data_IF_350774206994
#
_entry.id   IF_350774206994
#
_cell.length_a   1.000
_cell.length_b   1.000
_cell.length_c   1.000
_cell.angle_alpha   90.00
_cell.angle_beta   90.00
_cell.angle_gamma   90.00
#
_symmetry.space_group_name_H-M   'P 1'
#
loop_
_entity.id
_entity.type
_entity.pdbx_description
1 polymer ?
#
# COMPACT_ATOMS: atom_id res chain seq x y z
N UNK A 1 2.04 28.33 -3.99
CA UNK A 1 1.12 27.29 -2.90
C UNK A 1 1.71 26.30 -2.23
N UNK A 2 1.88 26.22 -0.91
CA UNK A 2 2.45 25.47 -0.53
C UNK A 2 1.64 24.00 -0.92
N UNK A 3 2.13 22.55 -0.85
CA UNK A 3 1.48 21.65 -1.38
C UNK A 3 0.93 20.87 -0.34
N UNK A 4 0.74 19.89 -0.20
CA UNK A 4 -0.66 19.38 0.40
C UNK A 4 -1.28 17.84 0.30
N UNK A 5 -0.78 16.95 0.89
CA UNK A 5 -0.77 15.72 1.64
C UNK A 5 -2.22 14.74 2.24
N UNK A 6 -2.76 13.99 2.00
CA UNK A 6 -3.39 13.76 2.94
C UNK A 6 -3.23 11.99 3.52
N UNK A 7 -3.25 12.12 4.73
CA UNK A 7 -2.97 10.64 4.95
C UNK A 7 -4.09 10.44 5.08
N UNK A 8 -4.05 9.15 5.28
CA UNK A 8 -5.51 8.00 4.97
C UNK A 8 -4.88 6.77 6.18
N UNK A 9 -5.48 7.20 7.84
CA UNK A 9 -4.97 6.66 8.79
C UNK A 9 -6.42 5.44 8.64
N UNK A 10 -6.25 4.01 8.05
CA UNK A 10 -6.98 2.72 7.86
C UNK A 10 -6.88 2.02 9.43
N UNK A 11 -5.31 2.37 9.87
CA UNK A 11 -5.37 1.10 11.01
C UNK A 11 -3.67 0.82 11.06
N UNK A 12 -3.26 -1.01 11.47
CA UNK A 12 -2.07 -0.82 11.91
C UNK A 12 -1.35 -0.65 13.38
N UNK A 13 -0.34 -1.66 13.29
CA UNK A 13 0.86 -1.03 14.45
C UNK A 13 1.59 0.18 14.34
N UNK A 14 1.31 0.90 12.95
CA UNK A 14 1.60 1.98 13.39
C UNK A 14 1.04 3.26 14.24
N UNK A 15 -0.38 2.76 13.96
CA UNK A 15 -1.65 4.10 15.02
C UNK A 15 -1.54 3.42 16.64
N UNK A 16 -0.86 2.85 16.99
CA UNK A 16 -1.09 1.82 17.79
C UNK A 16 -0.01 2.25 19.02
N UNK A 17 -0.49 2.97 20.45
CA UNK A 17 0.40 3.20 21.63
C UNK A 17 0.01 1.96 22.56
N UNK A 18 1.41 1.92 23.25
CA UNK A 18 1.39 1.45 24.64
C UNK A 18 0.70 2.39 25.67
N UNK A 19 -0.17 1.76 26.17
CA UNK A 19 -0.55 2.62 27.46
C UNK A 19 0.34 1.97 28.66
N UNK A 20 0.77 3.31 29.09
CA UNK A 20 1.94 2.84 30.17
C UNK A 20 1.49 2.90 31.81
N UNK A 21 0.04 2.70 31.95
CA UNK A 21 -0.53 1.94 32.92
C UNK A 21 -0.54 0.70 33.02
N UNK A 22 -1.16 0.23 31.84
CA UNK A 22 -1.54 -1.11 31.71
C UNK A 22 -0.28 -2.28 31.09
N UNK A 23 0.42 -1.42 29.65
CA UNK A 23 1.01 -2.07 28.82
C UNK A 23 0.46 -2.63 27.91
N UNK A 24 -0.64 -2.18 27.83
CA UNK A 24 -1.52 -2.46 26.56
C UNK A 24 -1.61 -1.77 25.24
N UNK A 25 -1.85 -2.57 23.95
CA UNK A 25 -1.35 -1.63 22.68
C UNK A 25 -3.12 -1.11 22.64
N UNK A 26 -2.90 0.36 22.36
CA UNK A 26 -4.03 1.17 22.52
C UNK A 26 -3.84 1.89 21.04
N UNK A 27 -5.03 2.14 20.24
CA UNK A 27 -5.00 3.06 19.37
C UNK A 27 -5.23 4.70 19.54
N UNK A 28 -3.78 5.37 18.82
CA UNK A 28 -3.47 6.34 18.76
C UNK A 28 -4.84 7.64 18.14
N UNK A 29 -5.05 8.76 18.61
CA UNK A 29 -5.55 9.64 17.96
C UNK A 29 -4.88 10.45 16.97
N UNK A 30 -4.57 9.67 15.93
CA UNK A 30 -3.79 9.92 14.77
C UNK A 30 -3.66 11.53 14.56
N UNK A 31 -5.05 12.30 14.65
CA UNK A 31 -4.42 13.83 14.02
C UNK A 31 -3.56 14.21 15.22
N UNK A 32 -3.75 14.59 16.79
CA UNK A 32 -2.98 14.61 17.91
C UNK A 32 -1.50 14.35 17.55
N UNK A 33 -1.49 12.82 17.17
CA UNK A 33 0.13 12.46 16.94
C UNK A 33 0.85 13.03 15.83
N UNK A 34 0.43 13.44 14.94
CA UNK A 34 0.80 14.18 13.66
C UNK A 34 1.29 15.57 14.04
N UNK A 35 0.49 16.51 14.58
CA UNK A 35 0.47 17.83 15.15
C UNK A 35 1.59 17.69 16.43
N UNK A 36 1.57 16.58 17.16
CA UNK A 36 2.50 16.84 17.94
C UNK A 36 4.10 16.28 17.73
N UNK A 37 4.23 15.99 16.52
CA UNK A 37 5.56 15.57 15.50
C UNK A 37 6.67 16.83 15.20
N UNK A 38 7.24 17.66 15.77
CA UNK A 38 8.19 18.57 15.15
C UNK A 38 8.77 18.39 13.88
N UNK A 39 8.84 17.14 13.07
CA UNK A 39 9.40 16.96 12.22
C UNK A 39 8.52 17.38 11.00
N UNK A 40 7.18 17.17 11.16
CA UNK A 40 6.33 18.11 10.05
C UNK A 40 6.02 18.95 9.98
N UNK A 41 6.77 20.28 11.11
CA UNK A 41 6.86 21.42 11.19
C UNK A 41 7.79 21.90 9.91
N UNK A 42 9.12 20.55 9.99
CA UNK A 42 10.26 21.26 9.20
C UNK A 42 9.76 21.02 7.24
N UNK A 43 8.70 20.16 7.05
CA UNK A 43 8.00 20.14 6.19
C UNK A 43 7.27 21.43 5.15
N UNK A 44 7.57 21.38 4.30
CA UNK A 44 6.85 22.69 3.07
C UNK A 44 5.78 22.54 2.55
N UNK A 45 5.27 21.08 3.35
CA UNK A 45 3.97 20.61 3.09
C UNK A 45 2.50 20.65 3.84
N UNK A 46 1.13 21.13 3.94
CA UNK A 46 0.52 20.70 4.77
C UNK A 46 0.31 19.84 4.84
N UNK A 47 -0.15 19.00 5.64
CA UNK A 47 -0.87 17.66 6.03
C UNK A 47 -2.14 17.58 6.35
N UNK A 48 -3.06 16.77 6.00
CA UNK A 48 -4.54 16.72 6.82
C UNK A 48 -4.40 15.18 6.90
N UNK A 49 -5.60 14.61 7.92
CA UNK A 49 -5.64 13.22 8.34
C UNK A 49 -7.30 12.71 8.16
N UNK A 50 -7.54 11.85 7.66
CA UNK A 50 -8.59 11.41 7.53
C UNK A 50 -8.33 9.84 8.45
N UNK A 51 -9.09 9.52 9.46
CA UNK A 51 -8.76 8.66 10.11
C UNK A 51 -10.27 7.41 9.78
N UNK A 52 -10.11 6.16 9.74
CA UNK A 52 -11.21 5.29 9.97
C UNK A 52 -11.31 5.19 11.49
N UNK A 53 -12.83 5.20 12.08
CA UNK A 53 -13.48 4.56 12.63
C UNK A 53 -14.69 3.66 13.23
N UNK A 54 -14.28 2.45 13.83
CA UNK A 54 -12.86 2.22 14.02
C UNK A 54 -11.70 1.78 13.39
N UNK A 55 -10.59 1.50 13.53
CA UNK A 55 -9.14 1.44 13.11
C UNK A 55 -9.42 -0.01 12.69
N UNK A 56 -9.26 -0.43 11.24
CA UNK A 56 -9.17 -1.61 10.66
C UNK A 56 -7.80 -2.50 11.00
N UNK A 57 -8.19 -3.60 11.48
CA UNK A 57 -7.08 -4.56 11.21
C UNK A 57 -7.02 -5.03 10.23
N UNK A 58 -5.90 -5.12 9.37
CA UNK A 58 -5.39 -5.51 8.04
C UNK A 58 -5.91 -6.56 7.52
N UNK A 59 -5.64 -7.96 8.57
CA UNK A 59 -6.23 -9.32 8.23
C UNK A 59 -8.00 -9.15 8.01
N UNK A 60 -8.66 -7.71 8.33
CA UNK A 60 -10.35 -7.69 7.67
C UNK A 60 -10.19 -6.73 6.79
N UNK A 61 -9.18 -6.49 5.88
CA UNK A 61 -9.39 -6.35 4.86
C UNK A 61 -10.17 -6.68 3.89
N UNK A 62 -10.72 -6.18 2.58
CA UNK A 62 -11.87 -6.33 1.97
C UNK A 62 -12.13 -5.60 0.42
N UNK A 63 -12.78 -5.83 -0.24
CA UNK A 63 -13.07 -4.99 -1.93
C UNK A 63 -13.61 -4.02 -1.45
N UNK A 64 -14.83 -4.39 -0.24
CA UNK A 64 -15.50 -3.33 0.17
C UNK A 64 -14.91 -1.86 1.14
N UNK A 65 -13.65 -2.47 2.04
CA UNK A 65 -12.82 -1.49 2.21
C UNK A 65 -11.55 -1.16 1.43
N UNK A 66 -11.69 -1.38 0.26
CA UNK A 66 -10.90 -0.68 -0.93
C UNK A 66 -11.90 0.17 -1.44
N UNK A 67 -12.81 -0.11 -2.02
CA UNK A 67 -13.92 0.74 -2.38
C UNK A 67 -13.94 1.88 -1.72
N UNK A 68 -13.61 2.15 -0.46
CA UNK A 68 -14.23 3.03 0.78
C UNK A 68 -12.80 3.85 0.85
N UNK A 69 -11.21 3.37 0.56
CA UNK A 69 -10.56 4.26 0.36
C UNK A 69 -10.40 4.75 -0.91
N UNK A 70 -10.49 4.39 -1.95
CA UNK A 70 -10.51 4.68 -3.51
C UNK A 70 -11.70 6.18 -3.20
N UNK A 71 -12.82 6.04 -2.57
CA UNK A 71 -13.82 6.94 -2.66
C UNK A 71 -13.47 8.43 -2.41
N UNK A 72 -12.64 7.98 -0.87
CA UNK A 72 -11.77 8.70 -0.25
C UNK A 72 -10.62 9.94 -1.13
N UNK A 73 -9.87 9.25 -1.57
CA UNK A 73 -9.52 9.18 -2.69
C UNK A 73 -9.64 10.40 -3.57
N UNK A 74 -10.72 9.81 -4.35
CA UNK A 74 -11.76 10.21 -5.67
C UNK A 74 -12.25 11.83 -4.85
N UNK A 75 -13.09 11.72 -4.03
CA UNK A 75 -13.72 13.12 -3.46
C UNK A 75 -12.36 13.99 -3.07
N UNK A 76 -11.79 13.35 -2.79
CA UNK A 76 -10.18 14.51 -2.35
C UNK A 76 -9.37 15.07 -3.70
N UNK A 77 -9.57 14.51 -4.83
CA UNK A 77 -8.37 14.33 -5.29
C UNK A 77 -8.01 15.51 -6.08
N UNK A 78 -8.59 16.55 -6.17
CA UNK A 78 -8.14 17.82 -6.17
C UNK A 78 -7.80 18.88 -5.19
N UNK A 79 -7.50 18.38 -4.05
CA UNK A 79 -7.67 19.17 -2.87
C UNK A 79 -6.30 18.99 -2.47
N UNK A 80 -5.70 18.12 -2.89
CA UNK A 80 -4.30 17.72 -2.17
C UNK A 80 -2.93 16.90 -3.32
N UNK A 81 -2.11 16.85 -2.99
CA UNK A 81 -0.85 16.80 -4.27
C UNK A 81 -0.74 15.47 -3.81
N UNK A 82 -0.50 14.85 -2.75
CA UNK A 82 -0.43 13.15 -3.11
C UNK A 82 -1.21 12.78 -1.33
N UNK A 83 -1.15 11.40 -1.30
CA UNK A 83 -2.13 10.54 -0.22
C UNK A 83 -0.80 9.72 -0.07
N UNK A 84 -0.89 9.42 1.56
CA UNK A 84 0.10 8.34 2.27
C UNK A 84 -1.41 7.67 2.75
N UNK A 85 -1.31 6.08 3.00
CA UNK A 85 -2.54 5.39 3.70
C UNK A 85 -1.29 4.90 4.49
N UNK A 86 -1.80 4.67 5.83
CA UNK A 86 -1.07 4.34 6.99
C UNK A 86 -1.98 2.65 7.12
N UNK A 87 -1.33 1.76 6.94
CA UNK A 87 -1.98 0.46 7.29
C UNK A 87 -1.10 -0.43 7.67
N UNK A 88 -2.30 -1.75 8.13
CA UNK A 88 -1.22 -3.39 8.90
C UNK A 88 -0.42 -3.70 7.64
N UNK A 89 0.26 -4.46 7.97
CA UNK A 89 1.31 -4.87 6.99
C UNK A 89 1.24 -6.26 6.40
N UNK A 90 0.33 -6.77 7.62
CA UNK A 90 0.15 -8.00 6.64
C UNK A 90 -0.76 -8.47 4.94
N UNK A 91 -1.46 -7.11 5.04
CA UNK A 91 -2.06 -7.33 3.80
C UNK A 91 -1.98 -5.78 2.95
N UNK A 92 -0.97 -4.85 3.38
CA UNK A 92 -0.78 -3.88 2.69
C UNK A 92 -0.08 -4.04 1.03
N UNK A 93 0.76 -4.85 0.64
CA UNK A 93 0.46 -5.95 -0.29
C UNK A 93 -0.79 -6.07 -1.46
N UNK A 94 -1.52 -6.32 -0.79
CA UNK A 94 -2.85 -6.73 -1.64
C UNK A 94 -3.66 -5.31 -1.92
N UNK A 95 -3.77 -4.80 -0.86
CA UNK A 95 -3.93 -3.35 -0.78
C UNK A 95 -3.88 -2.07 -1.98
N UNK A 96 -2.25 -2.57 -1.32
CA UNK A 96 -1.39 -1.79 -2.61
C UNK A 96 -1.48 -2.18 -4.25
N UNK A 97 -2.08 -3.62 -4.62
CA UNK A 97 -2.09 -3.80 -5.79
C UNK A 97 -3.61 -3.67 -6.10
N UNK A 98 -4.54 -3.76 -5.65
CA UNK A 98 -5.83 -3.81 -5.57
C UNK A 98 -5.59 -2.32 -5.75
N UNK A 99 -5.07 -1.07 -5.12
CA UNK A 99 -5.65 0.48 -5.55
C UNK A 99 -4.72 0.34 -6.67
N UNK A 100 -3.79 0.03 -6.80
CA UNK A 100 -2.95 -0.15 -8.52
C UNK A 100 -4.07 -0.53 -9.63
N UNK A 101 -5.31 -1.24 -9.40
CA UNK A 101 -6.18 -1.47 -10.71
C UNK A 101 -7.37 -0.10 -10.98
N UNK A 102 -7.39 -0.04 -9.37
CA UNK A 102 -9.04 0.72 -9.07
C UNK A 102 -8.99 1.79 -9.17
N UNK A 103 -7.51 2.70 -9.35
CA UNK A 103 -7.22 4.00 -9.47
C UNK A 103 -6.79 4.34 -10.94
N UNK A 104 -7.25 3.82 -12.01
CA UNK A 104 -7.03 4.30 -13.38
C UNK A 104 -6.07 6.02 -13.93
N UNK A 105 -5.71 5.60 -14.50
CA UNK A 105 -4.88 7.34 -15.23
C UNK A 105 -4.80 8.24 -13.91
N UNK A 106 -3.76 7.36 -12.94
CA UNK A 106 -3.65 7.85 -11.77
C UNK A 106 -1.98 8.85 -12.22
N UNK A 107 -2.76 10.71 -12.00
CA UNK A 107 -1.58 10.99 -11.92
C UNK A 107 -0.84 11.94 -10.61
N UNK A 108 -0.86 11.45 -9.35
CA UNK A 108 -0.91 11.68 -8.10
C UNK A 108 -0.45 10.78 -7.17
N UNK A 109 0.68 10.84 -6.57
CA UNK A 109 0.90 9.47 -5.54
C UNK A 109 0.54 8.93 -4.81
N UNK A 110 0.08 7.71 -4.67
CA UNK A 110 -0.32 7.38 -2.86
C UNK A 110 0.04 6.18 -2.55
N UNK A 111 0.49 6.20 -1.58
CA UNK A 111 1.65 5.94 -1.10
C UNK A 111 1.61 4.82 0.58
N UNK A 112 1.16 3.53 -0.05
CA UNK A 112 1.37 2.73 1.04
C UNK A 112 2.33 2.69 2.21
N UNK A 113 2.26 2.66 3.47
CA UNK A 113 3.14 2.72 4.69
C UNK A 113 2.47 1.92 5.75
N UNK A 114 3.27 1.63 6.57
CA UNK A 114 2.95 1.08 7.85
C UNK A 114 4.51 1.03 8.90
N UNK A 115 4.21 0.13 9.76
CA UNK A 115 5.60 0.22 11.10
C UNK A 115 5.39 -1.29 11.29
N UNK A 116 6.77 -2.42 11.48
CA UNK A 116 6.85 -3.11 12.28
C UNK A 116 6.55 -2.97 13.79
N UNK A 117 6.76 -1.88 14.36
CA UNK A 117 6.83 -1.62 16.24
C UNK A 117 5.55 -0.44 15.88
N UNK A 118 4.87 -0.46 16.84
CA UNK A 118 4.23 0.63 17.44
C UNK A 118 5.12 2.25 17.91
N UNK A 119 4.40 3.29 16.81
CA UNK A 119 5.00 4.79 17.38
C UNK A 119 5.70 4.79 18.76
N UNK A 120 4.73 4.42 19.61
CA UNK A 120 5.58 4.87 20.90
C UNK A 120 6.73 4.20 21.28
N UNK A 121 6.98 3.15 20.70
CA UNK A 121 8.42 1.83 21.07
C UNK A 121 9.63 2.70 21.12
N UNK A 122 10.76 2.29 21.47
CA UNK A 122 12.25 3.05 21.53
C UNK A 122 12.52 3.08 20.07
N UNK A 123 12.49 1.58 19.48
CA UNK A 123 13.32 1.44 17.66
C UNK A 123 12.37 1.50 16.75
N UNK A 124 10.96 2.09 16.99
CA UNK A 124 10.17 1.87 16.51
C UNK A 124 10.65 2.72 14.29
N UNK A 125 10.28 2.07 13.70
CA UNK A 125 10.28 2.23 12.24
C UNK A 125 9.16 3.16 11.66
N UNK A 126 8.13 3.24 12.24
CA UNK A 126 7.20 3.62 11.77
C UNK A 126 7.29 5.24 11.85
N UNK A 127 7.83 5.62 12.57
CA UNK A 127 8.00 7.45 11.87
C UNK A 127 9.34 8.05 10.78
N UNK A 128 10.10 7.40 10.78
CA UNK A 128 10.61 7.26 9.58
C UNK A 128 10.05 6.84 8.22
N UNK A 129 9.25 5.65 8.51
CA UNK A 129 8.39 5.37 7.15
C UNK A 129 7.37 6.41 7.29
N UNK A 130 7.17 7.04 7.90
CA UNK A 130 5.62 7.86 7.66
C UNK A 130 6.12 9.49 7.15
N UNK A 131 7.50 9.69 7.88
CA UNK A 131 7.82 11.36 7.38
C UNK A 131 8.01 10.89 5.97
N UNK A 132 9.31 10.37 5.48
CA UNK A 132 9.39 9.77 3.81
C UNK A 132 8.56 9.63 3.23
N UNK A 133 7.23 8.97 3.75
CA UNK A 133 6.41 8.93 2.69
C UNK A 133 5.54 10.22 2.51
N UNK A 134 5.18 11.03 2.88
CA UNK A 134 4.81 11.64 3.36
C UNK A 134 5.91 12.93 2.29
N UNK A 135 7.09 13.05 2.42
CA UNK A 135 7.90 13.81 1.98
C UNK A 135 7.85 13.33 0.39
N UNK A 136 8.03 12.59 -0.04
CA UNK A 136 7.57 11.87 -1.75
C UNK A 136 6.57 11.83 -2.19
N UNK A 137 5.44 11.91 -1.19
CA UNK A 137 4.15 12.02 -1.55
C UNK A 137 3.89 13.53 -2.37
N UNK A 138 5.13 14.96 -1.82
CA UNK A 138 4.86 15.96 -1.65
C UNK A 138 5.68 16.58 -2.87
N UNK A 139 6.60 15.35 -3.60
CA UNK A 139 7.78 16.04 -4.31
C UNK A 139 7.26 16.00 -5.95
N UNK A 140 7.60 16.96 -6.56
CA UNK A 140 6.93 17.34 -8.01
C UNK A 140 8.42 17.44 -8.86
N UNK A 141 8.38 17.49 -10.04
CA UNK A 141 9.44 17.58 -11.11
C UNK A 141 9.08 19.25 -11.73
N UNK A 142 10.45 19.43 -12.96
CA UNK A 142 10.41 20.48 -12.78
C UNK A 142 8.92 21.24 -13.84
N UNK A 143 8.23 20.48 -14.41
CA UNK A 143 7.00 20.24 -15.15
C UNK A 143 5.74 20.77 -13.78
N UNK A 144 6.27 20.79 -12.45
CA UNK A 144 4.96 20.50 -11.67
C UNK A 144 4.01 19.47 -11.52
N UNK A 145 4.66 18.28 -12.39
CA UNK A 145 3.36 17.08 -12.04
C UNK A 145 4.66 16.32 -10.67
N UNK A 146 3.58 15.05 -10.67
CA UNK A 146 4.35 14.15 -8.87
C UNK A 146 5.65 13.97 -9.67
N UNK A 147 6.57 13.58 -8.99
CA UNK A 147 7.70 12.70 -8.95
C UNK A 147 7.10 11.38 -9.32
N UNK A 148 6.13 10.65 -8.56
CA UNK A 148 6.00 8.70 -8.44
C UNK A 148 4.43 8.91 -8.92
N UNK A 149 3.57 9.48 -10.07
CA UNK A 149 2.18 9.00 -10.03
C UNK A 149 1.83 7.67 -10.05
N UNK A 150 1.94 7.14 -9.10
CA UNK A 150 1.48 5.57 -9.17
C UNK A 150 0.99 5.51 -7.73
N UNK A 151 0.47 3.67 -7.73
CA UNK A 151 0.07 3.45 -6.26
C UNK A 151 1.79 2.90 -5.82
N UNK A 152 2.22 3.44 -4.44
CA UNK A 152 3.92 2.82 -4.45
C UNK A 152 3.39 2.10 -3.10
N UNK A 153 4.39 1.00 -2.43
CA UNK A 153 4.97 0.88 -1.16
C UNK A 153 5.96 1.17 -0.74
N UNK A 154 6.34 2.25 0.24
CA UNK A 154 7.13 2.87 1.11
C UNK A 154 7.93 2.19 1.99
N UNK A 155 8.79 1.12 2.49
CA UNK A 155 9.35 0.66 3.67
C UNK A 155 10.56 0.81 3.65
N UNK A 156 11.36 0.65 4.64
CA UNK A 156 12.69 0.57 5.17
C UNK A 156 13.69 1.42 4.09
N UNK A 157 13.49 2.39 3.74
CA UNK A 157 13.98 3.10 2.50
C UNK A 157 14.06 3.31 0.97
N UNK A 158 12.64 1.65 0.78
CA UNK A 158 13.08 1.86 -0.64
C UNK A 158 11.23 2.11 -1.18
N UNK A 159 10.99 2.73 -2.42
CA UNK A 159 9.68 2.87 -2.91
C UNK A 159 9.50 2.15 -3.85
N UNK A 160 8.29 0.82 -3.67
CA UNK A 160 8.16 -0.12 -4.64
C UNK A 160 6.97 0.22 -5.12
N UNK A 161 6.71 -0.06 -6.54
CA UNK A 161 5.48 -0.09 -7.46
C UNK A 161 4.96 -1.10 -6.29
N UNK A 162 3.19 -0.63 -6.35
CA UNK A 162 2.34 -1.45 -5.26
C UNK A 162 2.14 -2.82 -5.52
N UNK A 163 1.83 -2.93 -7.00
CA UNK A 163 1.44 -4.09 -7.88
C UNK A 163 2.52 -5.31 -8.09
N UNK A 164 3.78 -4.82 -7.12
CA UNK A 164 4.81 -5.48 -7.28
C UNK A 164 5.18 -6.09 -6.41
N UNK A 165 5.23 -5.33 -5.24
CA UNK A 165 5.48 -5.57 -3.71
C UNK A 165 4.56 -6.36 -2.95
N UNK A 166 5.68 -7.27 -1.97
CA UNK A 166 5.39 -8.40 -1.31
C UNK A 166 6.05 -8.32 0.11
N UNK A 167 4.98 -8.46 0.92
CA UNK A 167 5.71 -9.27 2.41
C UNK A 167 6.61 -9.99 2.53
N UNK A 168 7.49 -9.74 2.83
CA UNK A 168 8.69 -10.97 2.43
C UNK A 168 9.04 -11.61 4.06
N UNK A 169 9.12 -10.43 5.20
CA UNK A 169 9.68 -10.29 6.57
C UNK A 169 8.20 -10.11 7.23
N UNK A 170 8.08 -11.26 8.57
CA UNK A 170 7.11 -10.70 9.40
C UNK A 170 8.06 -9.94 10.93
N UNK A 171 9.51 -10.33 10.76
CA UNK A 171 10.10 -9.48 12.09
C UNK A 171 11.17 -8.91 12.14
N UNK A 172 11.93 -8.43 10.77
CA UNK A 172 12.48 -7.51 10.40
C UNK A 172 12.26 -6.04 9.58
N UNK A 173 12.91 -4.76 10.03
CA UNK A 173 12.11 -3.70 9.32
C UNK A 173 12.20 -3.98 8.24
N UNK A 174 13.01 -4.39 7.17
CA UNK A 174 12.85 -4.90 5.85
C UNK A 174 11.64 -5.35 5.27
N UNK A 175 10.57 -5.09 6.10
CA UNK A 175 9.32 -5.93 5.89
C UNK A 175 8.89 -6.49 4.19
N UNK A 176 9.27 -5.36 2.95
CA UNK A 176 9.11 -5.45 2.23
C UNK A 176 9.91 -5.28 1.00
N UNK A 177 9.58 -5.87 -0.42
CA UNK A 177 10.41 -6.37 -1.47
C UNK A 177 9.70 -6.45 -2.94
N UNK A 178 10.41 -6.57 -3.58
CA UNK A 178 9.69 -6.61 -5.12
C UNK A 178 10.82 -7.38 -5.71
N UNK A 179 10.57 -8.80 -6.34
CA UNK A 179 11.31 -9.80 -6.58
C UNK A 179 11.19 -9.34 -8.08
N UNK A 180 10.65 -8.69 -8.65
CA UNK A 180 9.72 -9.04 -10.33
C UNK A 180 10.35 -7.77 -11.22
N UNK A 181 10.54 -6.63 -10.14
CA UNK A 181 10.54 -5.18 -10.94
C UNK A 181 11.79 -4.19 -9.83
N UNK A 182 12.26 -3.50 -10.62
CA UNK A 182 13.30 -2.76 -9.89
C UNK A 182 12.43 -1.62 -8.67
N UNK A 183 13.36 -1.01 -7.37
CA UNK A 183 12.52 0.01 -7.05
C UNK A 183 12.45 1.22 -7.69
N UNK A 184 11.54 2.16 -7.44
CA UNK A 184 11.15 3.30 -8.06
C UNK A 184 11.98 4.37 -7.51
N UNK A 185 11.89 4.56 -6.16
CA UNK A 185 13.37 5.52 -5.75
C UNK A 185 13.84 4.60 -4.25
N UNK A 186 14.77 5.21 -3.99
CA UNK A 186 15.98 4.73 -2.61
C UNK A 186 15.90 5.77 -1.84
N UNK A 187 15.59 5.81 -0.94
CA UNK A 187 15.40 7.10 -0.01
C UNK A 187 16.45 6.52 1.17
N UNK A 188 17.96 7.34 1.11
CA UNK A 188 18.92 7.60 1.82
C UNK A 188 19.34 9.00 2.20
N UNK A 189 20.23 9.77 2.28
CA UNK A 189 20.63 10.95 3.02
C UNK A 189 19.55 11.98 1.80
N UNK A 190 19.79 11.16 0.54
CA UNK A 190 18.93 11.87 -0.73
C UNK A 190 18.14 11.12 -1.25
N UNK A 191 17.22 11.80 -1.95
CA UNK A 191 16.15 10.74 -2.59
C UNK A 191 17.03 10.31 -4.46
N UNK A 192 17.50 8.35 -4.57
CA UNK A 192 17.56 8.41 -5.97
C UNK A 192 16.27 7.76 -6.92
N UNK A 193 15.80 8.96 -7.23
CA UNK A 193 14.57 8.14 -8.41
C UNK A 193 15.57 7.39 -9.63
N UNK A 194 14.28 6.65 -9.41
CA UNK A 194 14.77 5.68 -11.39
C UNK A 194 13.60 6.03 -12.09
N UNK A 195 13.85 6.90 -13.30
CA UNK A 195 12.46 7.66 -13.96
C UNK A 195 12.49 6.63 -14.53
N UNK A 196 13.22 5.54 -15.19
CA UNK A 196 12.68 4.48 -16.46
C UNK A 196 11.99 3.16 -16.01
N UNK A 197 11.92 3.40 -14.73
CA UNK A 197 10.57 2.59 -13.84
C UNK A 197 9.79 3.15 -13.76
N UNK A 198 9.28 4.35 -13.02
CA UNK A 198 8.39 5.10 -13.09
C UNK A 198 7.04 5.03 -13.56
N UNK A 199 5.76 5.01 -13.95
CA UNK A 199 4.77 5.20 -14.41
C UNK A 199 4.58 6.56 -15.21
N UNK A 200 4.53 6.51 -16.31
CA UNK A 200 4.36 8.19 -16.85
C UNK A 200 2.51 7.79 -17.24
N UNK A 201 1.82 8.59 -16.60
CA UNK A 201 0.33 8.36 -16.88
C UNK A 201 -0.15 9.61 -18.29
N UNK A 202 -1.19 9.93 -18.78
CA UNK A 202 -1.92 10.85 -19.82
C UNK A 202 -2.20 12.38 -18.57
N UNK A 203 -1.07 12.95 -18.17
CA UNK A 203 -1.67 14.22 -17.79
C UNK A 203 -2.59 14.88 -18.10
N UNK A 204 -3.17 14.78 -19.29
CA UNK A 204 -4.41 15.49 -20.23
C UNK A 204 -5.73 14.66 -19.90
N UNK A 205 -5.60 13.72 -19.64
CA UNK A 205 -6.58 12.81 -18.76
C UNK A 205 -6.95 12.88 -17.44
N UNK A 206 -8.14 12.80 -16.84
CA UNK A 206 -8.67 12.52 -15.42
C UNK A 206 -8.48 11.44 -15.10
N UNK A 207 -7.97 11.12 -14.01
CA UNK A 207 -7.86 9.97 -13.06
C UNK A 207 -9.46 9.07 -12.92
N UNK A 208 -9.62 8.10 -12.97
CA UNK A 208 -11.46 7.60 -13.27
C UNK A 208 -11.02 6.44 -12.04
N UNK A 209 -12.00 6.36 -11.01
CA UNK A 209 -12.04 5.57 -10.05
C UNK A 209 -12.61 4.53 -10.14
N UNK A 210 -12.87 3.19 -10.02
CA UNK A 210 -13.12 1.99 -9.99
C UNK A 210 -13.78 1.33 -8.58
N UNK A 211 -14.81 0.98 -9.03
CA UNK A 211 -15.23 0.75 -7.24
C UNK A 211 -15.49 -0.65 -6.82
N UNK A 212 -15.35 -1.70 -7.79
CA UNK A 212 -15.69 -2.63 -7.81
C UNK A 212 -14.86 -3.64 -7.72
N UNK A 213 -14.49 -4.85 -7.19
CA UNK A 213 -13.72 -5.93 -7.82
C UNK A 213 -14.65 -7.17 -7.54
N UNK A 214 -14.78 -8.17 -8.29
CA UNK A 214 -15.10 -9.45 -8.47
C UNK A 214 -14.24 -10.52 -7.29
N UNK A 215 -15.21 -10.62 -6.03
CA UNK A 215 -14.32 -11.42 -5.12
C UNK A 215 -14.34 -13.13 -5.58
N UNK A 216 -15.11 -13.57 -6.31
CA UNK A 216 -15.19 -15.05 -6.91
C UNK A 216 -13.95 -15.48 -7.79
N UNK A 217 -12.82 -15.02 -7.02
CA UNK A 217 -11.51 -15.17 -7.78
C UNK A 217 -10.88 -16.76 -6.74
N UNK A 218 -10.04 -17.55 -7.08
CA UNK A 218 -9.20 -18.44 -6.25
C UNK A 218 -7.62 -18.26 -7.35
N UNK A 219 -6.83 -18.41 -6.10
CA UNK A 219 -5.37 -18.78 -6.15
C UNK A 219 -4.92 -19.94 -5.96
N UNK A 220 -4.96 -20.63 -7.40
CA UNK A 220 -4.60 -21.96 -7.14
C UNK A 220 -3.20 -22.38 -7.68
N UNK A 221 -2.67 -23.06 -6.30
CA UNK A 221 -1.30 -23.87 -7.04
C UNK A 221 -1.16 -24.87 -7.10
N UNK A 222 -0.02 -25.57 -8.19
CA UNK A 222 -0.12 -26.94 -8.60
C UNK A 222 1.30 -27.16 -7.57
N UNK A 223 1.15 -28.48 -7.13
CA UNK A 223 2.02 -29.20 -6.26
C UNK A 223 2.47 -30.29 -7.11
N UNK A 224 3.34 -31.20 -7.04
CA UNK A 224 3.54 -32.49 -7.13
C UNK A 224 2.81 -33.41 -6.32
N UNK A 225 2.19 -34.11 -6.73
CA UNK A 225 1.17 -35.27 -6.04
C UNK A 225 -0.81 -34.74 -5.74
N UNK A 226 -0.33 -33.30 -6.18
CA UNK A 226 -1.92 -32.87 -6.14
C UNK A 226 -3.04 -33.63 -7.18
N UNK A 227 -4.48 -34.08 -6.32
CA UNK A 227 -5.43 -34.69 -6.77
C UNK A 227 -6.16 -34.53 -7.89
N UNK A 228 -6.31 -34.89 -9.02
CA UNK A 228 -8.15 -34.72 -9.72
C UNK A 228 -8.88 -33.91 -8.89
N UNK A 229 -9.75 -34.76 -8.23
CA UNK A 229 -10.10 -34.73 -7.33
C UNK A 229 -10.56 -33.48 -7.00
N UNK A 230 -9.39 -33.17 -6.08
CA UNK A 230 -9.52 -31.65 -5.71
C UNK A 230 -9.62 -30.40 -6.54
N UNK A 231 -9.08 -30.38 -7.57
CA UNK A 231 -9.15 -29.46 -8.69
C UNK A 231 -9.99 -29.79 -9.48
N UNK A 232 -10.89 -30.71 -9.43
CA UNK A 232 -12.25 -30.62 -10.27
C UNK A 232 -13.75 -30.32 -8.85
N UNK A 233 -12.87 -30.53 -7.99
CA UNK A 233 -14.11 -29.83 -6.63
C UNK A 233 -13.71 -27.92 -6.87
N UNK A 234 -12.57 -27.52 -6.71
CA UNK A 234 -12.12 -26.40 -6.83
C UNK A 234 -13.02 -25.48 -8.23
N UNK A 235 -13.11 -26.44 -8.96
CA UNK A 235 -13.07 -25.92 -10.74
C UNK A 235 -14.58 -26.03 -10.46
N UNK A 236 -15.57 -26.45 -10.01
CA UNK A 236 -16.68 -27.25 -10.36
C UNK A 236 -17.32 -25.92 -9.22
N UNK A 237 -16.76 -25.19 -8.06
CA UNK A 237 -17.52 -24.29 -7.41
C UNK A 237 -18.48 -23.60 -8.07
N UNK A 238 -19.58 -23.06 -7.66
CA UNK A 238 -20.57 -22.22 -8.95
C UNK A 238 -20.36 -21.21 -8.73
N UNK A 239 -19.99 -20.22 -7.68
CA UNK A 239 -19.21 -19.28 -7.62
C UNK A 239 -18.28 -18.72 -8.56
N UNK A 240 -17.24 -19.38 -8.62
CA UNK A 240 -16.47 -19.63 -8.82
C UNK A 240 -16.03 -18.88 -10.04
N UNK A 241 -15.55 -17.58 -10.46
CA UNK A 241 -15.72 -16.64 -12.07
C UNK A 241 -14.22 -17.32 -12.40
N UNK A 242 -13.31 -17.06 -11.78
CA UNK A 242 -11.74 -16.94 -12.34
C UNK A 242 -10.98 -17.39 -11.33
N UNK A 243 -9.47 -18.18 -11.74
CA UNK A 243 -9.02 -18.55 -11.76
C UNK A 243 -7.39 -18.23 -11.89
N UNK A 244 -6.98 -17.83 -10.59
CA UNK A 244 -4.95 -17.33 -11.02
C UNK A 244 -4.54 -18.73 -10.54
N UNK A 245 -3.89 -19.27 -11.56
CA UNK A 245 -3.13 -20.34 -11.76
C UNK A 245 -1.84 -20.43 -11.73
N UNK A 246 -1.35 -20.67 -10.66
CA UNK A 246 0.04 -20.79 -10.32
C UNK A 246 0.91 -21.92 -10.63
N UNK A 247 1.50 -22.30 -11.85
CA UNK A 247 2.10 -23.50 -12.23
C UNK A 247 3.92 -23.20 -11.65
N UNK A 248 4.37 -24.53 -12.23
CA UNK A 248 5.81 -24.95 -11.63
C UNK A 248 6.30 -23.75 -12.42
N UNK A 249 8.32 -23.26 -12.27
CA UNK A 249 9.20 -22.40 -12.64
C UNK A 249 9.07 -21.72 -14.10
N UNK A 250 8.62 -22.85 -15.12
CA UNK A 250 8.92 -22.60 -16.47
C UNK A 250 7.32 -22.37 -17.33
N UNK A 251 5.92 -22.24 -16.20
CA UNK A 251 4.81 -22.42 -17.05
C UNK A 251 4.13 -23.58 -16.98
N UNK A 252 5.25 -24.85 -16.74
CA UNK A 252 4.40 -26.25 -17.11
C UNK A 252 3.48 -26.53 -15.98
N UNK A 253 2.72 -27.65 -16.26
CA UNK A 253 1.96 -28.10 -15.14
C UNK A 253 2.25 -29.90 -14.99
N UNK A 254 1.90 -30.94 -14.61
CA UNK A 254 1.88 -32.51 -14.81
C UNK A 254 1.38 -32.72 -15.90
N UNK A 255 1.90 -33.37 -16.66
CA UNK A 255 1.78 -34.26 -17.99
C UNK A 255 0.94 -35.49 -17.88
N UNK A 256 1.19 -36.53 -17.10
CA UNK A 256 1.00 -37.97 -16.68
C UNK A 256 -0.34 -37.35 -16.92
N UNK A 257 -0.97 -38.40 -17.26
CA UNK A 257 -2.85 -38.62 -17.19
C UNK A 257 -3.17 -38.62 -15.54
N UNK A 258 -3.91 -37.89 -14.87
CA UNK A 258 -4.49 -38.04 -13.42
C UNK A 258 -5.58 -40.06 -13.58
#
# INVERSE_FOLDING_TARGET
>A
MSQKVLIIYTGGTIGMGCNPLTGTLEPLDFNHLVESMPEFLQLQTGVEVYQFTPPIDSSDMSPRLWAQIVRIIAERYNDYDGFVILHGTDTMSYTASALSFMLENLTKPVILTGSQLPMGQLRTDGKENLITSVELASLKDSHGHAMVPEVCVYFSGRLLRGNRSIKKNADGFNAFDSFNYPHLCDAGINFTFHPHHILNPDFSKPMIPHYAMDPNVVVFSLFPGIQESIIRHVLDAPELRSIVMRSYGSGNAPQQPW
#
